data_IF_963091398868
#
_entry.id   IF_963091398868
#
_cell.length_a   1.000
_cell.length_b   1.000
_cell.length_c   1.000
_cell.angle_alpha   90.00
_cell.angle_beta   90.00
_cell.angle_gamma   90.00
#
_symmetry.space_group_name_H-M   'P 1'
#
loop_
_entity.id
_entity.type
_entity.pdbx_description
1 polymer ?
#
# COMPACT_ATOMS: atom_id res chain seq x y z
N UNK A 1 3.72 32.63 26.57
CA UNK A 1 4.70 31.96 25.42
C UNK A 1 3.55 31.28 24.40
N UNK A 2 3.89 31.31 23.14
CA UNK A 2 3.18 31.33 21.85
C UNK A 2 4.12 30.43 21.50
N UNK A 3 2.96 29.10 20.98
CA UNK A 3 3.69 28.44 19.77
C UNK A 3 3.27 28.92 18.52
N UNK A 4 4.63 29.23 17.19
CA UNK A 4 4.53 28.99 15.97
C UNK A 4 3.05 28.58 15.22
N UNK A 5 2.78 28.92 14.24
CA UNK A 5 1.59 28.09 13.38
C UNK A 5 2.58 27.27 12.59
N UNK A 6 1.65 26.39 12.70
CA UNK A 6 2.47 24.78 11.78
C UNK A 6 3.67 23.61 12.21
N UNK A 7 4.24 24.64 13.93
CA UNK A 7 4.34 23.54 14.50
C UNK A 7 3.28 21.43 14.30
N UNK A 8 4.49 20.79 14.83
CA UNK A 8 4.20 19.66 15.13
C UNK A 8 4.33 19.29 16.92
N UNK A 9 3.40 18.69 16.90
CA UNK A 9 3.68 18.18 18.69
C UNK A 9 3.20 16.49 18.44
N UNK A 10 4.68 15.65 19.33
CA UNK A 10 4.09 14.24 19.33
C UNK A 10 3.29 14.86 20.75
N UNK A 11 2.28 13.70 21.03
CA UNK A 11 1.70 13.51 22.18
C UNK A 11 0.99 12.63 22.67
N UNK A 12 1.51 11.77 23.58
CA UNK A 12 0.82 10.51 23.93
C UNK A 12 -0.19 10.64 24.70
N UNK A 13 -1.18 10.03 24.55
CA UNK A 13 -2.82 10.01 25.05
C UNK A 13 -3.02 8.28 25.30
N UNK A 14 -3.66 7.99 26.73
CA UNK A 14 -3.65 6.42 27.10
C UNK A 14 -2.74 5.42 26.63
N UNK A 15 -1.67 5.42 25.98
CA UNK A 15 -0.33 4.65 25.73
C UNK A 15 -0.39 5.26 23.71
N UNK A 16 -0.96 5.51 23.23
CA UNK A 16 -1.17 5.89 21.79
C UNK A 16 -0.72 7.53 21.29
N UNK A 17 0.63 7.54 20.16
CA UNK A 17 0.94 8.44 19.65
C UNK A 17 -0.07 9.23 19.07
N UNK A 18 -0.26 10.56 19.18
CA UNK A 18 -1.05 10.95 18.21
C UNK A 18 0.26 12.95 17.37
N UNK A 19 -0.04 12.85 16.62
CA UNK A 19 0.62 13.91 16.01
C UNK A 19 -0.16 14.97 15.87
N UNK A 20 -0.55 16.16 16.06
CA UNK A 20 -0.99 17.47 15.93
C UNK A 20 -0.42 18.53 15.49
N UNK A 21 -0.98 19.14 14.93
CA UNK A 21 -0.65 20.69 13.79
C UNK A 21 -1.34 21.85 14.82
N UNK A 22 -0.30 22.46 14.56
CA UNK A 22 -0.94 23.94 15.34
C UNK A 22 -1.71 24.76 14.25
N UNK A 23 -2.77 25.31 14.75
CA UNK A 23 -3.37 26.01 13.35
C UNK A 23 -2.89 27.09 13.02
N UNK A 24 -3.15 27.53 12.12
CA UNK A 24 -2.85 28.74 11.33
C UNK A 24 -3.20 29.75 12.32
N UNK A 25 -2.21 30.51 12.99
CA UNK A 25 -2.54 31.75 13.80
C UNK A 25 -1.77 31.26 15.12
N UNK A 26 -1.02 30.16 15.42
CA UNK A 26 -0.03 29.79 16.56
C UNK A 26 -1.30 29.68 17.42
N UNK A 27 -0.75 29.59 18.95
CA UNK A 27 -1.76 28.96 19.82
C UNK A 27 -1.26 29.81 21.54
N UNK A 28 -1.66 30.22 22.24
CA UNK A 28 -1.44 30.96 23.37
C UNK A 28 -1.18 30.03 24.76
N UNK A 29 -0.50 30.36 25.81
CA UNK A 29 -0.45 29.36 26.90
C UNK A 29 -1.81 29.78 27.54
N UNK A 30 -2.53 28.31 27.88
CA UNK A 30 -3.73 28.19 28.36
C UNK A 30 -4.56 28.46 27.05
N UNK A 31 -4.44 28.58 25.89
CA UNK A 31 -5.71 28.29 25.05
C UNK A 31 -5.95 27.28 24.77
N UNK A 32 -7.09 26.86 24.71
CA UNK A 32 -7.60 24.91 24.35
C UNK A 32 -7.92 24.86 22.49
N UNK A 33 -7.44 24.39 21.80
CA UNK A 33 -7.92 24.11 20.59
C UNK A 33 -8.41 23.05 20.61
N UNK A 34 -9.20 22.45 19.24
CA UNK A 34 -9.69 21.35 18.98
C UNK A 34 -8.43 20.82 17.88
N UNK A 35 -8.00 19.75 18.18
CA UNK A 35 -6.86 19.36 16.97
C UNK A 35 -7.81 17.42 16.35
N UNK A 36 -7.63 17.57 14.91
CA UNK A 36 -8.23 16.30 14.32
C UNK A 36 -6.84 15.58 14.75
N UNK A 37 -6.69 14.93 15.99
CA UNK A 37 -6.05 13.64 16.12
C UNK A 37 -6.27 12.35 15.13
N UNK A 38 -5.00 12.33 14.49
CA UNK A 38 -5.32 11.02 13.32
C UNK A 38 -4.25 10.04 14.27
N UNK A 39 -5.04 8.74 14.84
CA UNK A 39 -4.45 7.34 15.51
C UNK A 39 -3.48 7.40 14.39
N UNK A 40 -2.08 7.26 14.84
CA UNK A 40 -0.45 6.64 14.21
C UNK A 40 -0.79 4.93 14.35
N UNK A 41 -1.82 4.42 15.22
CA UNK A 41 -1.60 3.11 15.14
C UNK A 41 -3.18 2.44 15.23
N UNK A 42 -4.35 3.09 14.71
CA UNK A 42 -5.45 2.25 14.36
C UNK A 42 -5.77 1.35 12.90
N UNK A 43 -3.98 1.39 12.78
CA UNK A 43 -4.14 0.20 11.10
C UNK A 43 -4.81 -0.98 11.93
N UNK A 44 -6.06 -1.44 12.20
CA UNK A 44 -6.47 -2.73 12.28
C UNK A 44 -5.35 -3.21 11.01
N UNK A 45 -4.75 -4.22 12.44
CA UNK A 45 -3.16 -5.54 11.90
C UNK A 45 -3.87 -6.23 11.11
N UNK A 46 -3.65 -5.94 9.44
CA UNK A 46 -3.43 -6.34 8.72
C UNK A 46 -2.18 -7.46 8.75
N UNK A 47 -2.61 -8.86 8.93
CA UNK A 47 -1.23 -9.59 9.32
C UNK A 47 -0.38 -8.87 8.37
N UNK A 48 1.03 -8.06 8.73
CA UNK A 48 1.80 -7.87 8.74
C UNK A 48 2.52 -7.99 7.03
N UNK A 49 2.88 -9.30 6.68
CA UNK A 49 3.92 -9.31 5.58
C UNK A 49 2.75 -9.34 4.60
N UNK A 50 1.39 -8.39 4.29
CA UNK A 50 0.26 -8.70 2.83
C UNK A 50 0.34 -7.23 2.93
N UNK A 51 0.64 -5.86 3.13
CA UNK A 51 0.05 -5.19 2.92
C UNK A 51 0.96 -4.17 1.68
N UNK A 52 1.61 -5.17 1.27
CA UNK A 52 2.46 -4.78 -0.43
C UNK A 52 1.43 -4.86 -1.45
N UNK A 53 0.14 -5.93 -1.35
CA UNK A 53 -0.11 -6.51 -2.28
C UNK A 53 -1.69 -4.96 -2.60
N UNK A 54 -1.78 -4.86 -1.06
CA UNK A 54 -2.95 -3.31 -1.27
C UNK A 54 -2.17 -2.03 -1.52
N UNK A 55 -1.09 -2.03 -1.27
CA UNK A 55 -0.18 -0.99 -2.11
C UNK A 55 -0.03 -0.56 -3.49
N UNK A 56 0.40 -2.13 -3.84
CA UNK A 56 0.41 -2.36 -5.44
C UNK A 56 -1.05 -2.17 -6.16
N UNK A 57 -2.05 -2.13 -5.61
CA UNK A 57 -2.80 -1.89 -6.00
C UNK A 57 -3.74 -0.58 -5.78
N UNK A 58 -3.16 0.46 -4.60
CA UNK A 58 -3.26 1.20 -5.10
C UNK A 58 -2.30 2.32 -6.32
N UNK A 59 -1.42 1.79 -6.00
CA UNK A 59 -0.29 2.50 -7.00
C UNK A 59 -0.38 2.37 -8.58
N UNK A 60 -1.24 0.75 -8.78
CA UNK A 60 -2.02 0.76 -10.34
C UNK A 60 -3.12 1.67 -10.24
N UNK A 61 -4.23 1.95 -9.20
CA UNK A 61 -4.74 2.71 -9.43
C UNK A 61 -4.47 4.23 -9.76
N UNK A 62 -3.15 4.55 -8.94
CA UNK A 62 -2.88 5.97 -9.55
C UNK A 62 -2.20 6.20 -10.87
N UNK A 63 -1.51 5.04 -11.49
CA UNK A 63 -1.12 5.18 -12.77
C UNK A 63 -1.75 4.71 -13.97
N UNK A 64 -3.61 4.39 -13.52
CA UNK A 64 -4.25 4.22 -13.89
C UNK A 64 -4.33 2.91 -15.16
N UNK A 65 -3.76 1.67 -14.45
CA UNK A 65 -3.29 0.91 -14.90
C UNK A 65 -4.73 -0.33 -14.87
N UNK A 66 -4.85 -0.84 -15.86
CA UNK A 66 -6.01 -2.00 -15.74
C UNK A 66 -5.65 -3.23 -14.80
N UNK A 67 -6.35 -3.82 -14.35
CA UNK A 67 -5.97 -5.37 -13.13
C UNK A 67 -4.91 -5.94 -14.29
N UNK A 68 -4.41 -6.30 -15.36
CA UNK A 68 -3.18 -6.75 -15.64
C UNK A 68 -2.28 -6.02 -15.58
N UNK A 69 -1.95 -5.21 -15.44
CA UNK A 69 -0.96 -3.85 -15.30
C UNK A 69 -0.78 -3.52 -16.54
N UNK A 70 -1.20 -3.21 -17.50
CA UNK A 70 -1.43 -2.25 -18.84
C UNK A 70 -2.34 -0.92 -18.62
N UNK A 71 -2.18 -0.14 -19.69
CA UNK A 71 -2.82 1.07 -19.25
C UNK A 71 -4.18 1.00 -20.14
N UNK A 72 -5.10 1.58 -18.82
CA UNK A 72 -6.62 1.28 -19.41
C UNK A 72 -7.73 1.71 -18.41
N UNK A 73 -8.77 1.29 -18.22
CA UNK A 73 -9.88 2.26 -17.85
C UNK A 73 -10.12 1.71 -16.37
N UNK A 74 -9.93 2.72 -15.42
CA UNK A 74 -9.57 2.97 -14.31
C UNK A 74 -10.22 2.41 -12.77
N UNK A 75 -11.77 2.19 -13.91
CA UNK A 75 -12.83 2.17 -12.27
C UNK A 75 -12.81 1.21 -11.24
N UNK A 76 -12.13 -0.02 -11.99
CA UNK A 76 -12.14 -1.23 -11.49
C UNK A 76 -10.87 -1.86 -10.91
N UNK A 77 -9.70 -2.09 -11.08
CA UNK A 77 -7.89 -2.24 -10.81
C UNK A 77 -8.69 -2.58 -9.61
N UNK A 78 -8.52 -1.46 -8.14
CA UNK A 78 -8.07 -1.58 -7.38
C UNK A 78 -8.98 -2.77 -6.70
N UNK A 79 -10.63 -2.59 -7.09
CA UNK A 79 -11.20 -3.74 -6.43
C UNK A 79 -11.29 -4.80 -7.22
N UNK A 80 -10.86 -4.78 -8.24
CA UNK A 80 -10.60 -6.47 -8.89
C UNK A 80 -9.62 -7.16 -7.98
N UNK A 81 -8.22 -6.59 -7.97
CA UNK A 81 -7.34 -6.55 -7.03
C UNK A 81 -7.52 -7.38 -5.48
N UNK A 82 -8.07 -6.24 -4.73
CA UNK A 82 -8.42 -6.33 -3.80
C UNK A 82 -9.59 -7.62 -3.33
N UNK A 83 -10.42 -7.59 -4.19
CA UNK A 83 -11.47 -8.75 -4.70
C UNK A 83 -10.96 -10.16 -4.85
N UNK A 84 -9.87 -10.46 -5.55
CA UNK A 84 -8.75 -11.15 -5.75
C UNK A 84 -8.21 -11.66 -4.46
N UNK A 85 -7.75 -10.96 -3.62
CA UNK A 85 -7.02 -10.94 -2.27
C UNK A 85 -7.70 -11.78 -1.22
N UNK A 86 -8.90 -10.53 -1.30
CA UNK A 86 -10.11 -11.57 -0.35
C UNK A 86 -10.68 -12.72 -0.24
N UNK A 87 -10.89 -13.08 -1.85
CA UNK A 87 -11.15 -14.66 -2.38
C UNK A 87 -9.99 -15.32 -2.27
N UNK A 88 -8.75 -14.90 -2.40
CA UNK A 88 -7.34 -15.83 -1.57
C UNK A 88 -7.76 -16.21 -0.46
N UNK A 89 -7.38 -15.29 0.49
CA UNK A 89 -7.72 -15.14 1.65
C UNK A 89 -8.60 -16.40 2.64
N UNK A 90 -10.11 -15.97 1.96
CA UNK A 90 -11.05 -16.98 2.61
C UNK A 90 -10.65 -18.48 2.05
N UNK A 91 -10.53 -18.78 0.71
CA UNK A 91 -9.91 -19.90 -0.14
C UNK A 91 -9.24 -20.49 1.30
N UNK A 92 -7.88 -19.99 1.38
CA UNK A 92 -6.96 -20.26 2.20
C UNK A 92 -7.39 -20.75 3.42
N UNK A 93 -8.08 -20.18 4.39
CA UNK A 93 -8.77 -19.77 5.24
C UNK A 93 -9.40 -20.99 5.45
N UNK A 94 -10.17 -21.60 4.91
CA UNK A 94 -11.37 -22.74 4.29
C UNK A 94 -10.45 -23.95 4.41
N UNK A 95 -9.56 -24.01 3.47
CA UNK A 95 -8.34 -25.05 3.20
C UNK A 95 -7.60 -25.63 4.49
N UNK A 96 -7.26 -24.37 5.58
CA UNK A 96 -7.00 -24.24 6.60
C UNK A 96 -7.42 -25.23 7.47
N UNK A 97 -8.96 -24.79 7.82
CA UNK A 97 -9.79 -25.58 8.50
C UNK A 97 -9.95 -27.07 8.38
N UNK A 98 -10.17 -27.73 6.38
CA UNK A 98 -9.94 -29.17 6.83
C UNK A 98 -8.33 -29.86 7.52
N UNK A 99 -7.82 -29.23 7.32
CA UNK A 99 -6.59 -29.96 7.89
C UNK A 99 -6.50 -30.47 9.12
N UNK A 100 -7.36 -30.16 9.72
CA UNK A 100 -7.82 -30.77 11.15
C UNK A 100 -8.59 -31.75 10.66
N UNK A 101 -9.69 -32.21 9.73
CA UNK A 101 -10.50 -33.23 9.69
C UNK A 101 -10.03 -34.40 8.57
N UNK A 102 -8.99 -34.56 7.95
CA UNK A 102 -8.60 -35.03 7.16
C UNK A 102 -7.65 -35.28 6.58
N UNK A 103 -7.08 -35.53 5.47
CA UNK A 103 -6.09 -36.09 4.89
C UNK A 103 -4.60 -35.08 4.62
N UNK A 104 -4.38 -34.27 5.48
CA UNK A 104 -3.42 -33.11 6.04
C UNK A 104 -2.76 -32.72 4.71
N UNK A 105 -1.88 -33.93 4.34
CA UNK A 105 -1.18 -33.88 3.22
C UNK A 105 -1.08 -33.25 1.87
N UNK A 106 -2.32 -33.72 1.70
CA UNK A 106 -2.95 -33.28 -0.01
C UNK A 106 -3.30 -31.98 0.36
N UNK A 107 -4.05 -31.71 1.15
CA UNK A 107 -4.83 -30.20 1.63
C UNK A 107 -3.32 -28.97 2.01
N UNK A 108 -2.50 -29.31 2.46
CA UNK A 108 -1.36 -28.77 2.65
C UNK A 108 -0.20 -28.30 1.35
N UNK A 109 -0.26 -29.54 0.23
CA UNK A 109 0.21 -29.31 -0.79
C UNK A 109 -0.37 -28.94 -2.04
N UNK A 110 -1.59 -28.62 -1.53
CA UNK A 110 -2.88 -27.42 -2.11
C UNK A 110 -2.60 -26.00 -1.84
N UNK A 111 -2.33 -25.79 -0.79
CA UNK A 111 -2.37 -24.88 -0.22
C UNK A 111 -0.92 -23.84 -0.69
N UNK A 112 -0.26 -24.93 -0.43
CA UNK A 112 1.57 -24.87 -1.18
C UNK A 112 1.19 -24.25 -2.23
N UNK A 113 1.12 -24.52 -3.43
CA UNK A 113 1.05 -24.27 -4.54
C UNK A 113 -0.09 -23.43 -4.99
N UNK A 114 -1.24 -23.09 -4.06
CA UNK A 114 -1.77 -21.91 -4.07
C UNK A 114 -1.52 -20.53 -3.97
N UNK A 115 -0.32 -20.98 -2.69
CA UNK A 115 0.47 -19.39 -2.48
C UNK A 115 1.62 -19.17 -3.58
N UNK A 116 1.78 -20.24 -4.53
CA UNK A 116 3.36 -19.78 -5.03
C UNK A 116 2.67 -19.67 -6.62
N UNK A 117 1.32 -19.40 -7.01
CA UNK A 117 0.61 -19.33 -7.89
C UNK A 117 -0.01 -17.67 -7.16
N UNK A 118 -0.42 -17.25 -6.42
CA UNK A 118 -0.56 -15.97 -5.89
C UNK A 118 0.82 -15.36 -5.90
N UNK A 119 1.95 -15.78 -5.39
CA UNK A 119 2.77 -14.99 -5.03
C UNK A 119 3.66 -14.73 -6.68
N UNK A 120 3.88 -15.61 -7.60
CA UNK A 120 3.74 -15.18 -9.04
C UNK A 120 3.13 -14.16 -9.90
N UNK A 121 2.06 -14.68 -9.45
CA UNK A 121 0.88 -13.54 -9.88
C UNK A 121 0.73 -11.64 -9.34
N UNK A 122 1.32 -11.61 -8.38
CA UNK A 122 1.93 -10.45 -7.73
C UNK A 122 2.95 -9.90 -8.36
N UNK A 123 4.06 -10.61 -8.66
CA UNK A 123 5.29 -10.40 -8.56
C UNK A 123 4.77 -9.84 -10.28
N UNK A 124 4.57 -10.52 -11.37
CA UNK A 124 3.69 -10.12 -12.36
C UNK A 124 3.20 -8.87 -13.03
N UNK A 125 2.53 -8.57 -11.77
CA UNK A 125 1.86 -7.47 -11.72
C UNK A 125 2.42 -6.39 -11.46
N UNK A 126 3.61 -6.79 -9.92
CA UNK A 126 4.40 -5.96 -9.89
C UNK A 126 5.45 -4.99 -10.68
N UNK A 127 6.06 -5.91 -11.75
CA UNK A 127 6.71 -6.09 -12.52
C UNK A 127 6.25 -5.10 -13.83
N UNK A 128 5.33 -5.63 -14.30
CA UNK A 128 4.37 -4.51 -15.59
C UNK A 128 4.28 -3.22 -14.69
N UNK A 129 3.56 -3.16 -13.79
CA UNK A 129 3.74 -1.73 -12.83
C UNK A 129 4.91 -1.11 -13.04
N UNK A 130 5.73 -1.83 -12.53
CA UNK A 130 7.18 -0.78 -12.51
C UNK A 130 7.70 -0.42 -13.72
N UNK A 131 7.60 -1.32 -14.97
CA UNK A 131 8.12 -1.24 -16.61
C UNK A 131 6.75 -0.31 -17.11
N UNK A 132 6.11 -0.17 -16.91
CA UNK A 132 5.14 1.01 -17.13
C UNK A 132 5.72 2.03 -16.41
N UNK A 133 6.11 2.38 -15.11
CA UNK A 133 6.67 3.46 -13.92
C UNK A 133 7.94 4.45 -15.22
N UNK A 134 8.54 2.91 -15.68
CA UNK A 134 9.77 3.23 -16.23
C UNK A 134 9.62 3.75 -17.61
N UNK A 135 8.90 3.44 -18.31
CA UNK A 135 8.74 3.77 -19.54
C UNK A 135 7.75 4.72 -19.80
N UNK A 136 6.91 5.20 -18.56
CA UNK A 136 6.92 6.87 -18.59
C UNK A 136 7.81 7.87 -18.14
N UNK A 137 8.59 6.97 -17.46
CA UNK A 137 9.65 8.44 -16.44
C UNK A 137 11.13 8.29 -17.60
N UNK A 138 11.05 7.95 -18.31
CA UNK A 138 12.40 7.76 -19.22
C UNK A 138 13.67 7.15 -18.21
N UNK A 139 13.32 6.25 -17.59
CA UNK A 139 14.60 5.58 -16.37
C UNK A 139 15.48 4.38 -17.25
N UNK A 140 16.22 4.34 -17.84
CA UNK A 140 17.12 3.47 -18.56
C UNK A 140 17.08 2.31 -17.40
N UNK A 141 17.38 1.22 -17.95
CA UNK A 141 17.77 0.12 -17.39
C UNK A 141 19.34 -0.33 -17.27
N UNK A 142 19.57 -0.66 -16.12
CA UNK A 142 21.26 -0.11 -15.70
C UNK A 142 21.75 -1.18 -15.42
N UNK A 143 21.29 -2.45 -14.95
CA UNK A 143 21.59 -3.89 -14.40
C UNK A 143 20.52 -4.90 -15.28
N UNK A 144 21.28 -5.69 -15.72
CA UNK A 144 20.30 -7.14 -16.17
C UNK A 144 19.53 -6.62 -17.10
N UNK A 145 19.63 -6.31 -18.00
CA UNK A 145 19.35 -5.83 -20.05
C UNK A 145 17.88 -6.76 -19.79
N UNK A 146 16.55 -6.44 -19.47
CA UNK A 146 15.10 -6.85 -19.74
C UNK A 146 14.80 -8.04 -18.73
N UNK A 147 15.24 -7.61 -17.43
CA UNK A 147 14.98 -8.26 -16.68
C UNK A 147 15.16 -7.49 -14.98
N UNK A 148 15.78 -6.32 -14.69
CA UNK A 148 16.02 -5.59 -14.28
C UNK A 148 14.64 -5.69 -12.52
N UNK A 149 13.71 -5.12 -13.47
CA UNK A 149 12.02 -5.20 -12.53
C UNK A 149 11.62 -6.19 -12.26
N UNK A 150 12.23 -7.81 -12.80
CA UNK A 150 11.90 -8.45 -12.11
C UNK A 150 12.71 -9.03 -10.76
N UNK A 151 14.17 -8.71 -10.84
CA UNK A 151 14.78 -9.09 -10.10
C UNK A 151 14.70 -8.20 -8.91
N UNK A 152 14.75 -6.62 -9.20
CA UNK A 152 14.04 -5.43 -7.65
C UNK A 152 12.78 -5.81 -7.73
N UNK A 153 11.81 -6.26 -7.99
CA UNK A 153 10.15 -6.61 -7.30
C UNK A 153 10.75 -7.71 -6.47
N UNK A 154 11.50 -8.92 -6.66
CA UNK A 154 11.17 -10.18 -6.63
C UNK A 154 12.36 -10.28 -4.89
N UNK A 155 13.61 -9.25 -5.11
CA UNK A 155 14.38 -9.34 -4.40
C UNK A 155 14.27 -8.31 -3.09
N UNK A 156 13.62 -7.43 -3.58
CA UNK A 156 13.45 -6.30 -2.62
C UNK A 156 11.68 -5.14 -2.69
N UNK A 157 10.87 -6.76 -3.02
CA UNK A 157 9.64 -6.29 -3.23
C UNK A 157 9.11 -4.79 -2.57
N UNK A 158 9.17 -4.76 -1.11
CA UNK A 158 9.03 -3.63 -0.21
C UNK A 158 9.92 -1.95 -0.63
N UNK A 159 11.02 -2.10 -1.06
CA UNK A 159 11.76 -0.56 -2.06
C UNK A 159 10.83 -0.43 -2.92
N UNK A 160 10.92 -1.35 -4.04
CA UNK A 160 10.16 -1.37 -4.99
C UNK A 160 9.19 -0.97 -4.74
N UNK A 161 8.17 -1.21 -4.46
CA UNK A 161 7.02 -0.94 -4.16
C UNK A 161 7.11 0.53 -3.49
N UNK A 162 7.97 0.90 -2.44
CA UNK A 162 7.93 2.17 -1.89
C UNK A 162 8.16 3.10 -2.97
N UNK A 163 8.98 2.63 -3.38
CA UNK A 163 9.99 3.82 -5.09
C UNK A 163 8.45 4.07 -5.57
N UNK A 164 8.51 3.14 -6.20
CA UNK A 164 6.84 3.66 -7.27
C UNK A 164 5.79 4.05 -6.60
N UNK A 165 5.25 4.18 -4.97
CA UNK A 165 4.62 4.48 -4.56
C UNK A 165 5.19 6.41 -4.49
N UNK A 166 6.31 6.77 -4.11
CA UNK A 166 6.98 7.92 -4.39
C UNK A 166 6.85 8.26 -5.39
N UNK A 167 7.07 7.65 -6.71
CA UNK A 167 7.00 8.24 -7.90
C UNK A 167 5.59 8.96 -8.10
N UNK A 168 4.70 8.15 -7.86
CA UNK A 168 2.87 8.40 -7.83
C UNK A 168 2.17 9.56 -6.87
N UNK A 169 3.12 10.17 -5.54
CA UNK A 169 2.94 10.85 -5.09
C UNK A 169 3.47 11.29 -4.12
N UNK A 170 3.64 12.77 -3.87
CA UNK A 170 4.39 13.47 -2.97
C UNK A 170 4.09 13.24 -1.21
N UNK A 171 4.77 11.98 -0.71
CA UNK A 171 4.26 11.87 0.85
C UNK A 171 5.50 12.95 1.45
N UNK A 172 6.04 13.79 1.31
CA UNK A 172 6.87 14.81 2.29
C UNK A 172 5.70 15.72 2.24
N UNK A 173 4.35 16.20 1.14
CA UNK A 173 3.57 17.61 1.43
C UNK A 173 2.78 16.71 1.85
N UNK A 174 1.97 15.84 1.62
CA UNK A 174 0.55 15.17 2.33
C UNK A 174 0.71 13.61 2.67
N UNK A 175 0.04 13.27 3.47
CA UNK A 175 -0.32 11.88 4.24
C UNK A 175 -0.90 11.25 3.59
N UNK A 176 -0.43 9.62 3.68
CA UNK A 176 -1.12 8.75 3.26
C UNK A 176 -1.89 8.16 4.08
N UNK A 177 -3.07 7.69 2.85
CA UNK A 177 -3.98 7.02 3.44
C UNK A 177 -4.56 5.54 3.83
N UNK A 178 -4.51 4.93 4.46
CA UNK A 178 -4.82 3.37 3.85
C UNK A 178 -6.33 3.47 3.61
N UNK A 179 -6.26 2.07 2.98
CA UNK A 179 -7.74 1.48 2.78
C UNK A 179 -8.85 1.77 1.91
N UNK A 180 -8.74 3.03 1.08
CA UNK A 180 -9.00 3.56 -0.24
C UNK A 180 -8.12 2.86 -1.39
N UNK A 181 -9.03 3.53 -2.32
CA UNK A 181 -8.43 2.92 -3.71
C UNK A 181 -6.97 3.61 -4.22
N UNK A 182 -7.15 4.78 -3.50
CA UNK A 182 -5.97 5.81 -4.49
C UNK A 182 -4.35 5.99 -3.10
N UNK A 183 -4.65 5.13 -1.84
CA UNK A 183 -4.11 5.41 -0.77
C UNK A 183 -3.83 7.46 -0.15
N UNK A 184 -4.74 8.12 -1.14
CA UNK A 184 -4.11 9.97 -0.89
C UNK A 184 -5.95 10.06 -0.23
N UNK A 185 -5.61 10.86 0.21
CA UNK A 185 -6.38 11.70 1.14
C UNK A 185 -7.72 12.82 -0.05
N UNK A 186 -8.67 12.71 0.11
CA UNK A 186 -9.55 13.23 -0.29
C UNK A 186 -9.38 14.59 -0.71
N UNK A 187 -9.48 15.22 -2.01
CA UNK A 187 -9.03 16.51 -2.04
C UNK A 187 -7.82 17.02 -2.78
N UNK A 188 -6.76 16.03 -2.88
CA UNK A 188 -5.67 16.30 -3.24
C UNK A 188 -5.39 15.61 -4.62
N UNK A 189 -4.35 16.40 -5.44
CA UNK A 189 -4.26 15.98 -6.69
C UNK A 189 -3.15 14.81 -6.95
N UNK A 190 -3.53 14.16 -7.67
CA UNK A 190 -2.23 12.97 -7.87
C UNK A 190 -0.84 13.93 -8.56
N UNK A 191 0.15 13.17 -8.68
CA UNK A 191 1.00 13.92 -9.34
C UNK A 191 1.48 13.35 -10.74
N UNK A 192 -0.33 12.29 -11.17
CA UNK A 192 0.22 11.74 -12.34
C UNK A 192 -1.06 11.97 -13.58
#
# INVERSE_FOLDING_TARGET
>A
MTLAAGYQLDIELDGVNYKCQVPTGGVEAGQKFNVKAFDLESTAALPMDRWRDVLLAQVMTRLKLNWNGEAGNKGNTFKVIVGVWIAFILVRWVLGLGINYGNAQILQTVIFYLDIAFFIFIIVLAVRTRSYLRARSNIPERNCAGCEDCCCVFWCSCCTLTQMARHTYDFDKYQAVCCNSTGIASGVAEIV
#
